data_IF_557232322465
#
_entry.id   IF_557232322465
#
_cell.length_a   1.000
_cell.length_b   1.000
_cell.length_c   1.000
_cell.angle_alpha   90.00
_cell.angle_beta   90.00
_cell.angle_gamma   90.00
#
_symmetry.space_group_name_H-M   'P 1'
#
loop_
_entity.id
_entity.type
_entity.pdbx_description
1 polymer ?
#
# COMPACT_ATOMS: atom_id res chain seq x y z
N UNK A 1 -7.89 0.85 -1.61
CA UNK A 1 -8.09 -0.49 -2.02
C UNK A 1 -9.15 -1.27 -1.56
N UNK A 2 -10.02 -1.73 -0.94
CA UNK A 2 -11.03 -2.26 -0.88
C UNK A 2 -12.34 -1.32 -1.51
N UNK A 3 -12.40 0.04 -1.00
CA UNK A 3 -13.60 0.96 -1.53
C UNK A 3 -13.35 0.62 -3.22
N UNK A 4 -11.75 0.89 -3.69
CA UNK A 4 -11.96 1.11 -5.05
C UNK A 4 -12.15 -0.27 -5.66
N UNK A 5 -12.50 -1.63 -4.77
CA UNK A 5 -12.98 -2.52 -5.97
C UNK A 5 -14.46 -2.58 -5.40
N UNK A 6 -14.75 -2.18 -4.73
CA UNK A 6 -16.34 -1.58 -4.64
C UNK A 6 -17.19 -0.51 -5.48
N UNK A 7 -16.38 0.30 -5.60
CA UNK A 7 -16.32 1.45 -6.88
C UNK A 7 -16.67 1.05 -8.15
N UNK A 8 -15.69 -0.45 -8.21
CA UNK A 8 -15.73 -0.88 -9.77
C UNK A 8 -14.59 0.16 -10.10
N UNK A 9 -13.35 0.10 -9.97
CA UNK A 9 -12.37 1.25 -10.33
C UNK A 9 -11.56 0.45 -11.53
N UNK A 10 -10.85 0.86 -12.31
CA UNK A 10 -10.26 0.48 -13.11
C UNK A 10 -8.95 -0.55 -12.14
N UNK A 11 -8.15 -1.48 -13.04
CA UNK A 11 -7.12 -2.14 -12.61
C UNK A 11 -5.77 -0.99 -12.33
N UNK A 12 -5.40 -0.09 -13.22
CA UNK A 12 -4.73 1.42 -12.62
C UNK A 12 -4.96 1.99 -11.79
N UNK A 13 -6.54 2.46 -11.36
CA UNK A 13 -7.16 2.91 -10.53
C UNK A 13 -7.12 2.02 -8.81
N UNK A 14 -7.05 0.96 -8.62
CA UNK A 14 -6.84 0.17 -8.04
C UNK A 14 -5.14 -0.43 -7.33
N UNK A 15 -4.45 -0.43 -8.30
CA UNK A 15 -2.75 -0.25 -7.62
C UNK A 15 -2.79 1.22 -7.40
N UNK A 16 -3.08 2.79 -8.11
CA UNK A 16 -2.86 3.54 -7.51
C UNK A 16 -3.12 3.82 -6.04
N UNK A 17 -4.24 3.49 -5.90
CA UNK A 17 -5.38 3.22 -4.90
C UNK A 17 -4.11 2.60 -3.71
N UNK A 18 -3.45 1.49 -3.73
CA UNK A 18 -2.72 0.76 -2.97
C UNK A 18 -1.14 1.40 -2.55
N UNK A 19 -0.69 2.00 -3.89
CA UNK A 19 0.42 3.14 -3.94
C UNK A 19 0.01 4.25 -2.97
N UNK A 20 -0.66 4.77 -3.20
CA UNK A 20 -1.08 5.93 -2.53
C UNK A 20 -1.38 5.52 -0.76
N UNK A 21 -1.92 4.48 -0.46
CA UNK A 21 -2.10 3.94 0.93
C UNK A 21 -0.58 3.68 1.60
N UNK A 22 0.17 3.29 0.85
CA UNK A 22 1.30 2.70 1.51
C UNK A 22 2.55 4.14 1.66
N UNK A 23 2.79 5.53 0.46
CA UNK A 23 2.88 6.90 0.70
C UNK A 23 2.29 7.46 1.70
N UNK A 24 0.97 7.00 1.89
CA UNK A 24 0.27 7.77 3.37
C UNK A 24 0.95 6.85 4.57
N UNK A 25 1.29 6.01 4.84
CA UNK A 25 2.49 5.97 6.01
C UNK A 25 3.68 6.51 6.28
N UNK A 26 4.41 7.38 5.17
CA UNK A 26 5.57 8.39 5.42
C UNK A 26 5.04 9.23 7.10
N UNK A 27 4.43 9.97 6.67
CA UNK A 27 4.23 10.89 7.74
C UNK A 27 4.07 9.88 9.41
N UNK A 28 3.39 8.73 9.48
CA UNK A 28 2.85 7.93 10.22
C UNK A 28 3.85 7.53 11.45
N UNK A 29 3.59 8.10 12.97
CA UNK A 29 4.70 7.16 13.90
C UNK A 29 4.07 5.84 13.75
N UNK A 30 4.72 5.04 14.03
CA UNK A 30 4.54 3.24 13.84
C UNK A 30 4.11 3.10 15.50
N UNK A 31 2.71 2.46 15.50
CA UNK A 31 2.58 1.70 16.78
C UNK A 31 2.66 1.00 16.94
N UNK A 32 2.59 0.06 15.99
CA UNK A 32 3.15 -1.80 16.02
C UNK A 32 3.70 -2.15 15.57
N UNK A 33 4.60 -3.89 15.37
CA UNK A 33 5.86 -4.14 14.69
C UNK A 33 7.27 -3.59 15.44
N UNK A 34 7.78 -4.05 14.56
CA UNK A 34 9.68 -3.74 15.26
C UNK A 34 9.75 -2.15 15.01
N UNK A 35 8.98 -1.57 13.92
CA UNK A 35 9.12 -0.06 13.70
C UNK A 35 8.75 1.00 14.91
N UNK A 36 7.87 0.67 15.99
CA UNK A 36 7.69 0.99 16.71
C UNK A 36 8.62 1.22 17.92
N UNK A 37 9.95 0.21 18.00
CA UNK A 37 10.38 0.68 18.95
C UNK A 37 11.49 2.15 18.29
N UNK A 38 11.48 2.59 17.76
CA UNK A 38 12.11 3.61 17.08
C UNK A 38 11.39 5.34 17.29
N UNK A 39 10.20 4.59 17.81
CA UNK A 39 9.46 5.87 18.42
C UNK A 39 9.30 6.94 17.47
N UNK A 40 9.65 8.38 17.51
CA UNK A 40 9.24 9.35 16.27
C UNK A 40 10.25 9.15 15.60
N UNK A 41 11.84 8.84 15.54
CA UNK A 41 12.35 8.21 14.34
C UNK A 41 11.84 7.56 13.40
N UNK A 42 10.83 6.90 13.61
CA UNK A 42 9.63 6.26 12.53
C UNK A 42 9.02 7.03 11.37
N UNK A 43 8.77 8.10 11.79
CA UNK A 43 8.19 9.47 11.09
C UNK A 43 8.92 9.62 10.00
N UNK A 44 8.60 9.86 8.98
CA UNK A 44 9.28 10.12 7.64
C UNK A 44 10.12 8.37 6.70
N UNK A 45 9.17 6.99 7.15
CA UNK A 45 9.64 6.28 6.84
C UNK A 45 8.47 5.57 6.25
N UNK A 46 8.42 5.25 5.21
CA UNK A 46 7.37 4.38 4.29
C UNK A 46 7.22 3.27 5.41
N UNK A 47 6.05 2.53 5.71
CA UNK A 47 6.25 1.15 6.24
C UNK A 47 6.27 0.15 4.96
N UNK A 48 6.82 -0.98 5.46
CA UNK A 48 7.65 -1.88 4.70
C UNK A 48 6.33 -2.50 4.20
N UNK A 49 5.53 -3.28 5.24
CA UNK A 49 4.34 -3.46 4.84
C UNK A 49 3.26 -3.31 3.91
N UNK A 50 2.94 -1.79 4.61
CA UNK A 50 2.21 -1.20 3.36
C UNK A 50 2.57 -2.10 1.90
N UNK A 51 3.97 -1.26 1.69
CA UNK A 51 4.85 -0.87 0.31
C UNK A 51 4.36 -2.62 -0.29
N UNK A 52 4.76 -3.68 0.77
CA UNK A 52 4.59 -4.62 0.27
C UNK A 52 3.61 -5.33 -0.45
N UNK A 53 2.07 -4.66 0.58
CA UNK A 53 0.70 -5.12 -0.23
C UNK A 53 0.73 -4.14 -1.25
N UNK A 54 1.15 -3.02 -1.45
CA UNK A 54 1.03 -2.43 -2.73
C UNK A 54 1.34 -3.18 -3.89
N UNK A 55 2.60 -4.10 -3.87
CA UNK A 55 3.27 -4.76 -4.78
C UNK A 55 2.24 -6.36 -5.05
N UNK A 56 1.88 -6.86 -3.88
CA UNK A 56 0.67 -7.72 -4.32
C UNK A 56 -0.36 -7.37 -4.59
N UNK A 57 -0.78 -6.33 -4.71
CA UNK A 57 -2.17 -5.85 -5.50
C UNK A 57 -1.91 -5.47 -7.05
N UNK A 58 -0.61 -4.95 -7.57
CA UNK A 58 -0.14 -4.94 -8.49
C UNK A 58 0.01 -6.23 -9.31
N UNK A 59 0.65 -7.19 -8.83
CA UNK A 59 0.65 -7.98 -9.41
C UNK A 59 -0.28 -9.32 -9.78
N UNK A 60 -1.38 -8.80 -8.83
CA UNK A 60 -3.09 -10.03 -8.34
C UNK A 60 -3.68 -8.85 -9.92
N UNK A 61 -3.42 -7.47 -10.16
CA UNK A 61 -4.38 -6.86 -11.09
C UNK A 61 -3.68 -7.65 -12.55
N UNK A 62 -2.10 -7.14 -12.59
CA UNK A 62 -1.72 -7.75 -13.92
C UNK A 62 -1.91 -8.84 -14.48
N UNK A 63 -1.88 -9.74 -13.23
CA UNK A 63 -1.97 -11.68 -13.44
C UNK A 63 -3.95 -11.62 -13.66
N UNK A 64 -4.41 -10.93 -13.42
CA UNK A 64 -5.86 -11.12 -14.17
C UNK A 64 -6.70 -10.34 -15.19
N UNK A 65 -6.13 -9.39 -15.42
CA UNK A 65 -5.95 -8.50 -16.54
C UNK A 65 -5.34 -9.56 -17.70
N UNK A 66 -4.57 -9.97 -17.48
CA UNK A 66 -3.58 -11.18 -18.61
C UNK A 66 -2.58 -10.24 -18.62
N UNK A 67 -1.36 -10.84 -18.63
CA UNK A 67 -0.37 -10.00 -18.66
C UNK A 67 -0.15 -9.61 -20.19
N UNK A 68 -0.73 -8.38 -20.88
CA UNK A 68 0.00 -7.81 -22.15
C UNK A 68 1.36 -7.72 -22.28
#
# INVERSE_FOLDING_TARGET
VHDALLQGKTGAEITDAADRAADATVPMKALRGRASFLGDRSIGHMDAGGRSVALLVRAVVETIEGHA
#
